data_IF_290431411269
#
_entry.id   IF_290431411269
#
_cell.length_a   1.000
_cell.length_b   1.000
_cell.length_c   1.000
_cell.angle_alpha   90.00
_cell.angle_beta   90.00
_cell.angle_gamma   90.00
#
_symmetry.space_group_name_H-M   'P 1'
#
loop_
_entity.id
_entity.type
_entity.pdbx_description
1 polymer ?
#
# COMPACT_ATOMS: atom_id res chain seq x y z
N UNK A 1 33.07 -10.82 -2.16
CA UNK A 1 32.93 -10.09 -3.36
C UNK A 1 31.38 -9.58 -2.53
N UNK A 2 31.67 -8.35 -1.63
CA UNK A 2 30.42 -7.48 -1.13
C UNK A 2 29.29 -7.62 -2.30
N UNK A 3 27.97 -8.45 -1.45
CA UNK A 3 26.89 -8.33 -2.52
C UNK A 3 26.09 -6.72 -2.68
N UNK A 4 25.67 -6.66 -3.96
CA UNK A 4 25.16 -5.08 -4.33
C UNK A 4 23.98 -4.70 -3.16
N UNK A 5 23.34 -5.33 -2.82
CA UNK A 5 22.87 -5.46 -1.30
C UNK A 5 23.35 -4.84 -0.01
N UNK A 6 24.57 -5.23 0.18
CA UNK A 6 24.90 -4.90 1.30
C UNK A 6 26.44 -3.50 0.77
N UNK A 7 26.36 -3.26 -0.12
CA UNK A 7 27.41 -2.29 -0.68
C UNK A 7 25.89 -0.89 -0.35
N UNK A 8 24.49 -1.14 -0.67
CA UNK A 8 23.80 -0.33 -0.83
C UNK A 8 23.20 0.23 0.56
N UNK A 9 22.71 -1.37 1.44
CA UNK A 9 22.30 -1.35 2.37
C UNK A 9 23.71 -0.43 4.05
N UNK A 10 24.90 -0.33 3.62
CA UNK A 10 25.75 -0.01 4.08
C UNK A 10 25.88 1.65 4.34
N UNK A 11 26.18 2.32 2.89
CA UNK A 11 25.47 3.63 2.63
C UNK A 11 24.29 4.29 3.42
N UNK A 12 23.28 3.23 3.29
CA UNK A 12 21.70 3.85 3.62
C UNK A 12 21.91 3.57 5.44
N UNK A 13 23.02 3.17 6.15
CA UNK A 13 22.61 2.98 7.39
C UNK A 13 24.00 4.00 7.89
N UNK A 14 24.86 4.46 7.41
CA UNK A 14 26.20 5.11 7.76
C UNK A 14 26.51 6.64 7.24
N UNK A 15 25.60 6.96 6.10
CA UNK A 15 25.47 7.87 5.05
C UNK A 15 24.53 9.06 5.81
N UNK A 16 23.06 9.13 6.88
CA UNK A 16 22.84 10.45 7.21
C UNK A 16 23.30 10.82 8.83
N UNK A 17 24.50 9.76 9.24
CA UNK A 17 24.72 10.46 10.39
C UNK A 17 25.95 11.09 10.13
N UNK A 18 26.76 10.35 9.69
CA UNK A 18 28.57 11.51 8.71
C UNK A 18 27.88 12.56 7.99
N UNK A 19 27.36 12.96 7.22
CA UNK A 19 27.35 13.27 5.81
C UNK A 19 26.04 14.64 6.12
N UNK A 20 25.61 14.17 7.63
CA UNK A 20 24.86 15.58 8.08
C UNK A 20 25.93 16.75 8.77
N UNK A 21 27.09 16.58 9.21
CA UNK A 21 27.96 17.13 10.15
C UNK A 21 28.82 17.22 9.23
N UNK A 22 29.38 16.68 7.94
CA UNK A 22 30.27 17.10 7.00
C UNK A 22 29.47 18.35 6.27
N UNK A 23 28.44 18.55 5.94
CA UNK A 23 27.39 19.18 4.87
C UNK A 23 26.49 19.47 5.61
N UNK A 24 26.51 21.05 6.10
CA UNK A 24 24.91 21.46 7.01
C UNK A 24 24.05 22.30 5.79
N UNK A 25 24.44 22.19 4.82
CA UNK A 25 23.39 22.39 3.66
C UNK A 25 23.04 21.16 2.87
N UNK A 26 23.11 20.28 3.11
CA UNK A 26 22.50 18.59 2.96
C UNK A 26 20.83 18.47 3.16
N UNK A 27 19.79 18.71 2.10
CA UNK A 27 18.68 18.83 2.27
C UNK A 27 18.34 16.83 3.03
N UNK A 28 17.30 17.45 3.96
CA UNK A 28 16.34 15.65 3.90
C UNK A 28 16.39 15.28 2.85
N UNK A 29 16.70 13.73 1.82
CA UNK A 29 16.43 12.95 0.76
C UNK A 29 14.43 13.75 1.08
N UNK A 30 14.13 13.73 0.11
CA UNK A 30 13.01 14.41 -0.26
C UNK A 30 12.07 12.94 -0.70
N UNK A 31 10.74 13.04 -0.23
CA UNK A 31 9.90 11.87 -0.78
C UNK A 31 9.92 11.00 -2.29
N UNK A 32 9.90 12.30 -3.23
CA UNK A 32 10.11 11.89 -4.62
C UNK A 32 11.06 11.21 -4.98
N UNK A 33 12.35 11.47 -4.20
CA UNK A 33 13.40 10.54 -4.90
C UNK A 33 13.19 8.91 -4.58
N UNK A 34 12.24 8.66 -3.83
CA UNK A 34 12.18 6.88 -3.57
C UNK A 34 10.84 6.89 -4.20
N UNK A 35 9.58 7.47 -4.47
CA UNK A 35 8.40 7.39 -4.85
C UNK A 35 8.01 8.37 -5.71
N UNK A 36 7.09 7.42 -6.65
CA UNK A 36 6.39 8.33 -7.96
C UNK A 36 5.15 8.81 -7.64
N UNK A 37 5.33 9.69 -8.11
CA UNK A 37 4.17 10.92 -7.70
C UNK A 37 2.72 10.28 -8.21
N UNK A 38 2.54 9.40 -9.27
CA UNK A 38 1.67 8.23 -9.09
C UNK A 38 1.51 7.13 -9.23
N UNK A 39 1.58 6.86 -7.72
CA UNK A 39 1.87 5.39 -7.21
C UNK A 39 0.80 4.76 -7.66
N UNK A 40 1.52 3.23 -8.04
CA UNK A 40 0.15 2.51 -8.15
C UNK A 40 0.76 0.76 -8.06
N UNK A 41 0.08 -0.14 -8.05
CA UNK A 41 -0.13 -1.64 -8.27
C UNK A 41 0.36 -2.18 -8.93
N UNK A 42 1.34 -3.07 -8.95
CA UNK A 42 1.71 -4.02 -9.94
C UNK A 42 0.69 -5.03 -10.61
N UNK A 43 -0.63 -5.03 -11.96
CA UNK A 43 -1.33 -6.21 -12.06
C UNK A 43 -1.00 -7.52 -11.58
N UNK A 44 0.00 -7.98 -11.63
CA UNK A 44 0.36 -9.17 -11.25
C UNK A 44 0.27 -9.57 -9.92
N UNK A 45 0.81 -9.14 -8.83
CA UNK A 45 1.18 -8.56 -7.63
C UNK A 45 2.47 -8.45 -7.75
N UNK A 46 3.08 -7.77 -6.38
CA UNK A 46 4.26 -8.17 -5.49
C UNK A 46 3.73 -8.56 -4.19
N UNK A 47 5.07 -9.23 -3.55
CA UNK A 47 4.99 -9.42 -2.13
C UNK A 47 5.33 -8.10 -1.33
N UNK A 48 4.87 -7.04 -1.18
CA UNK A 48 5.28 -6.15 -0.02
C UNK A 48 4.78 -4.43 -1.43
N UNK A 49 5.43 -3.39 0.16
CA UNK A 49 5.29 -2.41 -0.98
C UNK A 49 3.83 -1.38 -1.18
N UNK A 50 3.78 -1.27 -2.38
CA UNK A 50 2.47 -0.40 -2.89
C UNK A 50 1.57 -1.32 -2.90
N UNK A 51 1.39 -2.85 -2.81
CA UNK A 51 0.79 -3.72 -2.81
C UNK A 51 -0.35 -4.18 -1.98
N UNK A 52 0.24 -3.83 -0.71
CA UNK A 52 -0.23 -4.38 0.53
C UNK A 52 -1.30 -2.47 0.46
N UNK A 53 -2.58 -3.26 1.32
CA UNK A 53 -3.40 -2.18 1.39
C UNK A 53 -3.40 -0.98 2.28
N UNK A 54 -2.79 0.14 2.23
CA UNK A 54 -2.97 1.33 3.21
C UNK A 54 -4.40 1.91 3.47
N UNK A 55 -4.45 1.90 4.89
CA UNK A 55 -5.78 2.49 5.68
C UNK A 55 -5.62 3.46 4.81
N UNK A 56 -7.33 4.24 4.81
CA UNK A 56 -7.88 5.77 4.22
C UNK A 56 -7.37 7.05 4.59
N UNK A 57 -7.11 6.80 6.33
CA UNK A 57 -6.48 7.75 7.07
C UNK A 57 -4.94 7.60 7.45
N UNK A 58 -4.94 8.69 7.96
CA UNK A 58 -3.36 8.84 8.04
C UNK A 58 -2.65 7.86 8.98
N UNK A 59 -1.90 7.00 8.46
CA UNK A 59 -1.20 6.29 9.83
C UNK A 59 -1.06 6.84 11.20
N UNK A 60 0.01 8.07 11.63
CA UNK A 60 0.27 8.31 13.11
C UNK A 60 -1.08 8.22 13.86
N UNK A 61 -2.45 8.54 12.64
CA UNK A 61 -3.41 8.96 13.73
C UNK A 61 -4.22 7.58 14.33
N UNK A 62 -4.18 6.26 13.35
CA UNK A 62 -4.11 5.18 13.87
C UNK A 62 -3.51 4.58 14.78
N UNK A 63 -1.93 4.83 14.42
CA UNK A 63 -0.86 4.38 15.26
C UNK A 63 -1.17 5.25 16.80
N UNK A 64 -1.53 6.29 16.88
CA UNK A 64 -1.89 6.87 18.51
C UNK A 64 -2.89 6.45 19.08
N UNK A 65 -4.18 5.91 18.11
CA UNK A 65 -5.12 5.15 18.41
C UNK A 65 -4.94 4.15 19.44
N UNK A 66 -4.27 3.07 18.40
CA UNK A 66 -3.69 1.77 18.90
C UNK A 66 -3.02 1.66 19.99
N UNK A 67 -2.48 3.02 20.11
CA UNK A 67 -1.41 3.40 21.89
C UNK A 67 -2.42 3.80 22.46
N UNK A 68 -3.54 3.83 22.52
CA UNK A 68 -4.94 3.88 23.13
C UNK A 68 -4.57 6.32 23.54
N UNK A 69 -3.71 6.77 23.11
CA UNK A 69 -3.25 8.04 23.23
C UNK A 69 -4.40 8.98 23.04
N UNK A 70 -5.05 8.57 21.78
CA UNK A 70 -6.42 9.50 21.35
C UNK A 70 -7.40 9.29 22.36
N UNK A 71 -7.52 7.90 23.48
CA UNK A 71 -8.79 7.97 24.01
C UNK A 71 -8.56 8.62 25.18
N UNK A 72 -9.88 9.20 25.87
CA UNK A 72 -10.32 10.01 27.54
C UNK A 72 -9.52 8.88 28.12
N UNK A 73 -9.02 9.82 29.34
CA UNK A 73 -8.28 9.03 30.55
C UNK A 73 -9.66 9.16 31.71
N UNK A 74 -10.73 8.13 31.46
CA UNK A 74 -12.10 8.38 31.71
C UNK A 74 -12.36 7.33 32.84
N UNK A 75 -11.49 6.29 33.59
CA UNK A 75 -12.09 4.71 34.36
C UNK A 75 -13.35 4.58 34.21
N UNK A 76 -14.30 4.80 33.35
CA UNK A 76 -15.17 4.55 32.96
C UNK A 76 -15.35 3.60 32.28
N UNK A 77 -16.39 2.67 32.75
CA UNK A 77 -16.67 1.37 31.92
C UNK A 77 -17.15 1.25 30.78
N UNK A 78 -18.03 2.22 30.57
CA UNK A 78 -18.95 3.03 29.51
C UNK A 78 -18.06 3.36 28.15
N UNK A 79 -17.07 3.73 28.74
CA UNK A 79 -15.86 4.37 27.49
C UNK A 79 -14.99 4.17 27.25
N UNK A 80 -14.33 3.09 28.77
CA UNK A 80 -12.94 2.63 28.28
C UNK A 80 -12.76 1.31 26.73
N UNK A 81 -13.42 0.50 26.92
CA UNK A 81 -13.39 -1.08 26.01
C UNK A 81 -14.83 -0.91 25.37
N UNK A 82 -15.51 -0.45 24.54
CA UNK A 82 -16.64 -0.74 23.76
C UNK A 82 -15.54 -1.38 22.46
N UNK A 83 -15.62 -1.77 21.78
CA UNK A 83 -14.85 -2.07 20.57
C UNK A 83 -16.29 -1.63 19.57
N UNK A 84 -15.65 -0.68 18.72
CA UNK A 84 -16.54 -0.11 17.40
C UNK A 84 -16.61 -1.18 15.98
N UNK A 85 -17.44 -1.72 16.18
CA UNK A 85 -17.78 -3.12 15.32
C UNK A 85 -17.58 -2.53 13.39
N UNK A 86 -17.47 -1.09 13.76
CA UNK A 86 -17.91 -0.64 12.52
C UNK A 86 -16.31 0.10 11.85
N UNK A 87 -16.17 0.11 10.68
CA UNK A 87 -14.70 0.32 9.52
C UNK A 87 -14.63 1.80 9.83
N UNK A 88 -15.16 2.55 10.51
CA UNK A 88 -14.75 4.01 10.83
C UNK A 88 -14.85 4.36 12.46
N UNK A 89 -13.61 4.37 13.54
CA UNK A 89 -13.57 5.02 14.19
C UNK A 89 -13.96 6.13 14.61
N UNK A 90 -14.82 6.23 15.70
CA UNK A 90 -15.29 7.23 15.94
C UNK A 90 -15.29 7.89 17.51
N UNK A 91 -14.53 8.70 17.68
CA UNK A 91 -14.02 9.12 19.62
C UNK A 91 -14.56 10.35 19.14
N UNK A 92 -15.74 10.92 20.14
CA UNK A 92 -16.25 11.76 20.29
C UNK A 92 -15.88 12.07 21.80
N UNK A 93 -14.86 13.28 21.77
CA UNK A 93 -14.55 13.85 23.31
C UNK A 93 -15.12 15.04 23.69
N UNK A 94 -15.37 15.61 24.63
CA UNK A 94 -16.13 17.68 24.57
C UNK A 94 -14.90 18.41 24.21
N UNK A 95 -13.30 17.95 24.38
CA UNK A 95 -12.72 18.83 23.38
C UNK A 95 -12.09 18.02 22.26
N UNK A 96 -12.37 17.51 21.72
CA UNK A 96 -11.88 16.86 20.13
C UNK A 96 -12.92 15.74 19.85
N UNK A 97 -13.36 15.73 18.60
CA UNK A 97 -14.12 14.48 17.72
C UNK A 97 -13.29 14.01 16.43
N UNK A 98 -12.71 12.64 17.08
CA UNK A 98 -11.91 12.10 16.01
C UNK A 98 -12.67 11.00 15.12
N UNK A 99 -12.18 11.16 14.07
CA UNK A 99 -13.02 9.90 12.91
C UNK A 99 -12.16 9.39 12.41
N UNK A 100 -11.99 8.01 12.35
CA UNK A 100 -10.59 7.33 11.81
C UNK A 100 -10.98 6.27 11.09
N UNK A 101 -11.26 6.52 9.48
CA UNK A 101 -12.17 5.70 8.68
C UNK A 101 -11.17 4.78 8.37
N UNK A 102 -10.86 3.11 8.99
CA UNK A 102 -10.07 2.34 9.02
C UNK A 102 -10.37 1.74 7.25
N UNK A 103 -11.17 1.73 6.19
CA UNK A 103 -11.01 1.18 5.45
C UNK A 103 -9.93 0.70 4.78
N UNK A 104 -9.44 -0.03 4.35
CA UNK A 104 -8.25 -0.74 3.35
C UNK A 104 -8.74 0.01 1.77
N UNK A 105 -7.82 0.68 1.35
CA UNK A 105 -7.84 1.54 0.37
C UNK A 105 -6.75 1.26 -0.33
N UNK A 106 -6.84 0.31 -1.51
CA UNK A 106 -5.60 -0.07 -2.29
C UNK A 106 -5.43 0.78 -3.28
N UNK A 107 -4.55 1.40 -4.34
CA UNK A 107 -3.73 1.90 -5.09
C UNK A 107 -4.22 1.11 -6.39
N UNK A 108 -4.15 1.93 -7.83
CA UNK A 108 -4.82 1.58 -8.40
C UNK A 108 -4.06 -0.07 -9.72
N UNK A 109 -4.32 -0.69 -10.02
CA UNK A 109 -3.29 -1.46 -10.73
C UNK A 109 -3.08 -1.14 -12.00
N UNK A 110 -1.63 -1.25 -12.02
CA UNK A 110 -0.72 -0.53 -13.29
C UNK A 110 -0.04 -1.77 -13.87
N UNK A 111 -0.29 -1.93 -15.27
CA UNK A 111 1.17 -3.20 -15.63
C UNK A 111 2.03 -2.30 -16.34
N UNK A 112 3.40 -2.78 -15.45
CA UNK A 112 4.63 -2.25 -15.84
C UNK A 112 5.13 -2.95 -17.39
N UNK A 113 4.77 -3.55 -17.78
CA UNK A 113 5.67 -3.84 -19.33
C UNK A 113 4.15 -4.55 -20.24
N UNK A 114 4.73 -4.45 -21.16
CA UNK A 114 3.12 -4.57 -22.20
C UNK A 114 3.78 -5.74 -22.72
N UNK A 115 2.53 -6.49 -22.57
CA UNK A 115 2.61 -8.01 -23.30
C UNK A 115 2.68 -7.83 -24.82
N UNK A 116 3.12 -8.43 -25.76
CA UNK A 116 2.78 -8.26 -27.53
C UNK A 116 1.75 -9.36 -27.26
N UNK A 117 0.81 -8.51 -28.57
CA UNK A 117 -0.42 -9.00 -28.51
C UNK A 117 0.29 -10.84 -29.39
N UNK A 118 -0.43 -11.33 -29.10
CA UNK A 118 -0.40 -13.15 -29.63
C UNK A 118 -1.77 -13.02 -30.25
N UNK A 119 -1.37 -13.30 -31.35
CA UNK A 119 -2.37 -13.49 -32.61
C UNK A 119 -3.08 -15.09 -32.14
N UNK A 120 -4.22 -14.99 -31.95
CA UNK A 120 -5.51 -16.53 -31.59
C UNK A 120 -5.18 -17.24 -32.56
N UNK A 121 -5.59 -18.36 -31.58
CA UNK A 121 -5.33 -19.80 -32.83
C UNK A 121 -6.07 -19.67 -33.82
N UNK A 122 -6.20 -20.69 -34.83
CA UNK A 122 -7.22 -20.54 -36.15
C UNK A 122 -8.17 -21.15 -35.57
N UNK A 123 -9.31 -20.61 -35.80
CA UNK A 123 -10.70 -21.41 -35.22
C UNK A 123 -10.84 -22.46 -35.46
N UNK A 124 -11.31 -23.20 -34.38
CA UNK A 124 -11.71 -24.82 -34.79
C UNK A 124 -12.28 -24.82 -35.80
N UNK A 125 -12.18 -25.81 -36.95
CA UNK A 125 -13.36 -26.17 -37.70
C UNK A 125 -13.36 -27.53 -37.57
N UNK A 126 -14.81 -27.78 -37.35
CA UNK A 126 -15.81 -28.80 -36.75
C UNK A 126 -15.63 -30.02 -38.20
N UNK A 127 -14.85 -30.31 -38.68
CA UNK A 127 -15.41 -31.16 -39.53
C UNK A 127 -16.19 -32.27 -39.12
N UNK A 128 -17.80 -32.10 -39.77
CA UNK A 128 -18.88 -33.13 -39.42
C UNK A 128 -19.11 -33.65 -40.57
N UNK A 129 -18.61 -35.53 -40.90
CA UNK A 129 -19.25 -36.11 -41.98
C UNK A 129 -21.12 -35.58 -42.04
N UNK A 130 -21.76 -35.16 -42.90
CA UNK A 130 -22.71 -34.80 -43.16
C UNK A 130 -23.22 -35.98 -44.27
N UNK A 131 -24.54 -36.50 -43.44
CA UNK A 131 -24.59 -37.62 -44.04
C UNK A 131 -25.33 -37.32 -45.68
N UNK A 132 -24.84 -38.09 -46.71
CA UNK A 132 -25.22 -37.39 -47.93
C UNK A 132 -26.77 -37.99 -48.08
N UNK A 133 -27.65 -38.28 -47.41
CA UNK A 133 -28.23 -39.14 -47.68
C UNK A 133 -29.68 -38.18 -47.40
N UNK A 134 -29.72 -36.43 -47.57
CA UNK A 134 -30.52 -36.29 -47.73
C UNK A 134 -30.45 -34.97 -48.69
N UNK A 135 -30.68 -35.65 -50.02
CA UNK A 135 -31.31 -35.09 -51.04
C UNK A 135 -32.30 -35.22 -52.20
#
# INVERSE_FOLDING_TARGET
>A
MASLTEAYDSVNKTAPVIDAQENPQMYSRFAYEVEHDKAARHMLGLVGGNEVSLTKTNWPDIESDLKGITRPNSDSIERHHLPTKEAVIVRSNPKQTIQLDTTLQHLKPVQMFAYPSVIGPVPLVKETCGQPQKY
#
